data_IF_586995804747
#
_entry.id   IF_586995804747
#
_cell.length_a   1.000
_cell.length_b   1.000
_cell.length_c   1.000
_cell.angle_alpha   90.00
_cell.angle_beta   90.00
_cell.angle_gamma   90.00
#
_symmetry.space_group_name_H-M   'P 1'
#
loop_
_entity.id
_entity.type
_entity.pdbx_description
1 polymer ?
#
# COMPACT_ATOMS: atom_id res chain seq x y z
N UNK A 1 -12.82 -22.69 -30.30
CA UNK A 1 -12.13 -22.74 -28.61
C UNK A 1 -13.71 -22.15 -28.13
N UNK A 2 -14.66 -23.28 -27.76
CA UNK A 2 -15.59 -22.47 -27.26
C UNK A 2 -14.80 -22.86 -25.89
N UNK A 3 -15.81 -20.93 -25.05
CA UNK A 3 -15.93 -20.57 -23.89
C UNK A 3 -17.22 -20.71 -23.19
N UNK A 4 -17.50 -21.31 -21.71
CA UNK A 4 -18.94 -21.68 -21.05
C UNK A 4 -18.76 -19.72 -20.42
N UNK A 5 -19.57 -19.16 -20.95
CA UNK A 5 -19.86 -17.42 -21.35
C UNK A 5 -21.08 -17.48 -20.09
N UNK A 6 -20.56 -17.20 -19.05
CA UNK A 6 -21.89 -16.27 -18.01
C UNK A 6 -21.72 -14.50 -18.37
N UNK A 7 -21.76 -14.70 -19.25
CA UNK A 7 -21.40 -12.80 -19.69
C UNK A 7 -22.78 -11.31 -19.29
N UNK A 8 -23.17 -10.96 -18.46
CA UNK A 8 -23.92 -10.13 -17.79
C UNK A 8 -25.07 -11.04 -17.59
N UNK A 9 -24.60 -12.00 -16.31
CA UNK A 9 -25.78 -12.86 -16.22
C UNK A 9 -25.86 -12.23 -14.61
N UNK A 10 -27.28 -12.32 -14.47
CA UNK A 10 -27.92 -11.72 -13.01
C UNK A 10 -28.09 -13.49 -12.84
N UNK A 11 -27.61 -13.64 -11.57
CA UNK A 11 -28.65 -15.01 -11.21
C UNK A 11 -28.88 -14.50 -9.88
N UNK A 12 -30.74 -14.69 -9.30
CA UNK A 12 -30.80 -14.12 -8.17
C UNK A 12 -30.77 -15.14 -7.02
N UNK A 13 -30.97 -16.77 -7.93
CA UNK A 13 -31.26 -18.18 -6.65
C UNK A 13 -29.99 -18.31 -6.82
N UNK A 14 -30.05 -19.56 -6.05
CA UNK A 14 -28.71 -19.86 -5.44
C UNK A 14 -28.08 -20.78 -7.18
N UNK A 15 -27.02 -20.96 -6.98
CA UNK A 15 -26.77 -21.52 -7.76
C UNK A 15 -25.56 -22.55 -7.43
N UNK A 16 -25.79 -23.55 -8.33
CA UNK A 16 -24.83 -24.88 -7.55
C UNK A 16 -23.77 -25.70 -8.74
N UNK A 17 -23.05 -25.24 -8.79
CA UNK A 17 -21.65 -26.07 -9.19
C UNK A 17 -20.51 -27.26 -8.49
N UNK A 18 -20.85 -27.68 -7.37
CA UNK A 18 -20.71 -28.00 -6.43
C UNK A 18 -20.12 -29.76 -7.54
N UNK A 19 -18.99 -30.09 -7.38
CA UNK A 19 -18.23 -31.46 -8.33
C UNK A 19 -18.09 -31.01 -9.66
N UNK A 20 -18.51 -29.73 -10.43
CA UNK A 20 -18.53 -29.72 -11.65
C UNK A 20 -17.29 -29.71 -11.71
N UNK A 21 -17.41 -30.13 -13.64
CA UNK A 21 -16.07 -30.02 -14.16
C UNK A 21 -16.08 -29.37 -15.32
N UNK A 22 -15.23 -28.12 -15.52
CA UNK A 22 -15.48 -27.21 -16.35
C UNK A 22 -14.29 -27.60 -17.36
N UNK A 23 -14.73 -28.27 -18.04
CA UNK A 23 -13.73 -28.58 -19.51
C UNK A 23 -12.75 -27.48 -20.24
N UNK A 24 -13.68 -26.40 -20.60
CA UNK A 24 -13.62 -25.66 -20.91
C UNK A 24 -13.08 -24.12 -20.44
N UNK A 25 -12.92 -23.00 -20.69
CA UNK A 25 -12.51 -21.69 -20.23
C UNK A 25 -13.59 -21.02 -19.59
N UNK A 26 -14.12 -20.87 -18.43
CA UNK A 26 -15.35 -19.96 -18.02
C UNK A 26 -14.85 -18.74 -17.77
N UNK A 27 -16.13 -18.02 -17.87
CA UNK A 27 -15.72 -16.28 -18.40
C UNK A 27 -16.93 -15.72 -17.79
N UNK A 28 -17.11 -15.40 -16.40
CA UNK A 28 -18.18 -14.80 -15.67
C UNK A 28 -18.23 -12.60 -15.70
N UNK A 29 -17.36 -12.56 -16.58
CA UNK A 29 -17.41 -10.83 -16.98
C UNK A 29 -18.35 -10.72 -16.77
N UNK A 30 -18.84 -8.91 -16.12
CA UNK A 30 -19.78 -8.68 -15.25
C UNK A 30 -21.21 -9.16 -15.19
N UNK A 31 -20.70 -10.43 -14.38
CA UNK A 31 -21.99 -11.20 -13.70
C UNK A 31 -22.18 -10.52 -12.16
N UNK A 32 -23.64 -10.55 -11.99
CA UNK A 32 -23.82 -10.24 -10.28
C UNK A 32 -24.53 -11.46 -9.98
N UNK A 33 -24.02 -12.11 -8.95
CA UNK A 33 -24.26 -13.24 -8.04
C UNK A 33 -25.35 -12.83 -6.27
N UNK A 34 -26.47 -12.45 -6.66
CA UNK A 34 -27.35 -12.06 -5.84
C UNK A 34 -27.50 -12.90 -4.30
N UNK A 35 -27.47 -14.17 -4.83
CA UNK A 35 -27.56 -15.01 -3.95
C UNK A 35 -26.31 -16.37 -3.80
N UNK A 36 -26.55 -16.97 -2.67
CA UNK A 36 -25.07 -18.17 -2.74
C UNK A 36 -24.78 -18.62 -4.13
N UNK A 37 -23.54 -19.05 -4.38
CA UNK A 37 -23.08 -19.71 -5.47
C UNK A 37 -22.08 -20.49 -4.32
N UNK A 38 -22.37 -21.72 -4.97
CA UNK A 38 -21.61 -22.93 -4.76
C UNK A 38 -20.46 -23.70 -5.81
N UNK A 39 -19.06 -23.38 -5.57
CA UNK A 39 -18.21 -24.24 -6.56
C UNK A 39 -17.01 -25.47 -5.73
N UNK A 40 -17.94 -25.72 -4.61
CA UNK A 40 -16.88 -26.79 -4.13
C UNK A 40 -16.91 -27.77 -4.76
N UNK A 41 -15.33 -28.32 -4.76
CA UNK A 41 -15.08 -29.44 -5.19
C UNK A 41 -15.02 -29.37 -6.72
N UNK A 42 -15.31 -28.05 -7.31
CA UNK A 42 -15.21 -28.11 -8.90
C UNK A 42 -13.77 -28.35 -9.32
N UNK A 43 -13.90 -28.52 -10.87
CA UNK A 43 -12.83 -28.21 -11.41
C UNK A 43 -12.46 -27.60 -12.34
N UNK A 44 -11.63 -26.78 -12.51
CA UNK A 44 -11.70 -25.64 -13.68
C UNK A 44 -10.22 -26.06 -14.60
N UNK A 45 -10.39 -26.51 -15.45
CA UNK A 45 -9.31 -27.17 -16.45
C UNK A 45 -8.49 -26.24 -17.86
N UNK A 46 -9.86 -25.06 -17.67
CA UNK A 46 -9.34 -23.81 -18.53
C UNK A 46 -9.18 -22.67 -17.87
N UNK A 47 -9.41 -21.79 -18.26
CA UNK A 47 -9.03 -20.47 -17.69
C UNK A 47 -10.24 -19.96 -17.02
N UNK A 48 -10.22 -19.33 -15.83
CA UNK A 48 -11.63 -19.05 -15.12
C UNK A 48 -11.28 -17.27 -15.04
N UNK A 49 -12.32 -16.80 -15.32
CA UNK A 49 -12.08 -15.30 -15.27
C UNK A 49 -13.66 -14.63 -15.23
N UNK A 50 -12.88 -13.70 -13.78
CA UNK A 50 -14.39 -13.13 -12.92
C UNK A 50 -13.33 -11.48 -13.76
N UNK A 51 -14.24 -10.80 -13.91
CA UNK A 51 -13.76 -9.44 -14.40
C UNK A 51 -15.40 -8.52 -13.64
N UNK A 52 -15.34 -7.58 -13.24
CA UNK A 52 -16.08 -6.69 -12.86
C UNK A 52 -17.71 -7.74 -12.26
N UNK A 53 -17.15 -8.79 -11.76
CA UNK A 53 -18.28 -9.59 -10.82
C UNK A 53 -18.37 -9.39 -9.76
N UNK A 54 -19.98 -8.91 -9.12
CA UNK A 54 -20.23 -8.80 -8.28
C UNK A 54 -20.78 -10.40 -7.35
N UNK A 55 -20.08 -10.61 -6.27
CA UNK A 55 -20.65 -11.37 -5.22
C UNK A 55 -21.82 -10.35 -4.14
N UNK A 56 -22.89 -11.07 -3.66
CA UNK A 56 -23.20 -10.94 -2.35
C UNK A 56 -22.68 -10.87 -1.29
N UNK A 57 -22.46 -10.21 -0.53
CA UNK A 57 -21.17 -9.62 0.86
C UNK A 57 -21.52 -10.44 1.76
N UNK A 58 -23.10 -11.30 1.70
CA UNK A 58 -23.06 -12.26 3.05
C UNK A 58 -22.62 -13.80 2.71
N UNK A 59 -22.47 -13.47 1.79
CA UNK A 59 -21.98 -15.15 1.36
C UNK A 59 -20.26 -15.57 1.26
N UNK A 60 -19.72 -13.58 1.25
CA UNK A 60 -18.15 -14.20 1.43
C UNK A 60 -17.13 -15.03 1.54
N UNK A 61 -17.83 -15.16 3.53
CA UNK A 61 -16.88 -15.71 4.26
C UNK A 61 -17.27 -17.32 4.44
N UNK A 62 -18.02 -17.63 3.60
CA UNK A 62 -18.77 -18.93 3.55
C UNK A 62 -17.56 -19.97 2.32
N UNK A 63 -17.46 -21.07 2.53
CA UNK A 63 -16.54 -21.99 2.16
C UNK A 63 -16.78 -22.06 0.06
N UNK A 64 -17.26 -21.14 -0.64
CA UNK A 64 -17.29 -21.01 -1.97
C UNK A 64 -16.80 -22.26 -2.93
N UNK A 65 -15.41 -22.23 -2.58
CA UNK A 65 -14.45 -22.57 -3.40
C UNK A 65 -13.63 -23.69 -2.63
N UNK A 66 -14.10 -24.50 -1.53
CA UNK A 66 -13.42 -25.37 -0.93
C UNK A 66 -13.03 -26.28 -1.66
N UNK A 67 -11.86 -27.09 -1.88
CA UNK A 67 -11.77 -28.01 -2.35
C UNK A 67 -11.75 -27.95 -3.92
N UNK A 68 -11.44 -26.70 -4.26
CA UNK A 68 -11.54 -26.73 -5.78
C UNK A 68 -10.65 -26.87 -6.23
N UNK A 69 -10.52 -27.30 -7.33
CA UNK A 69 -9.16 -27.56 -8.14
C UNK A 69 -8.96 -26.59 -9.64
N UNK A 70 -7.50 -25.80 -9.36
CA UNK A 70 -7.66 -24.56 -10.55
C UNK A 70 -6.54 -25.57 -11.70
N UNK A 71 -6.82 -26.14 -12.53
CA UNK A 71 -5.71 -27.06 -14.05
C UNK A 71 -5.38 -25.87 -14.83
N UNK A 72 -6.38 -24.96 -14.87
CA UNK A 72 -6.36 -24.12 -16.31
C UNK A 72 -5.24 -23.52 -16.24
N UNK A 73 -4.79 -22.60 -17.33
CA UNK A 73 -3.44 -21.34 -17.44
C UNK A 73 -3.71 -20.43 -16.69
N UNK A 74 -5.01 -19.42 -16.16
CA UNK A 74 -5.16 -18.72 -15.59
C UNK A 74 -5.83 -18.28 -14.59
N UNK A 75 -6.25 -18.12 -13.08
CA UNK A 75 -7.02 -17.36 -12.57
C UNK A 75 -7.59 -15.84 -12.76
N UNK A 76 -8.59 -15.44 -13.02
CA UNK A 76 -8.51 -14.23 -13.64
C UNK A 76 -9.56 -13.33 -12.52
N UNK A 77 -8.63 -12.35 -11.43
CA UNK A 77 -10.26 -11.83 -10.94
C UNK A 77 -9.94 -10.15 -10.97
N UNK A 78 -10.51 -9.77 -11.40
CA UNK A 78 -10.54 -8.37 -11.46
C UNK A 78 -11.43 -7.23 -11.45
N UNK A 79 -11.43 -6.31 -10.53
CA UNK A 79 -12.31 -5.25 -10.19
C UNK A 79 -13.57 -6.08 -9.99
N UNK A 80 -13.69 -7.10 -9.31
CA UNK A 80 -14.40 -7.66 -8.51
C UNK A 80 -15.08 -7.07 -7.11
N UNK A 81 -16.49 -7.33 -6.98
CA UNK A 81 -16.90 -6.52 -5.54
C UNK A 81 -16.96 -8.13 -5.24
N UNK A 82 -16.56 -8.09 -3.38
CA UNK A 82 -16.36 -8.78 -2.32
C UNK A 82 -16.25 -10.19 -2.90
N UNK A 83 -15.12 -10.90 -3.59
CA UNK A 83 -15.03 -12.14 -4.05
C UNK A 83 -14.57 -12.87 -2.85
N UNK A 84 -15.17 -13.96 -3.38
CA UNK A 84 -15.64 -15.40 -1.84
C UNK A 84 -14.14 -15.87 -1.76
N UNK A 85 -13.71 -16.06 -0.62
CA UNK A 85 -12.92 -17.03 0.42
C UNK A 85 -12.44 -18.59 -0.55
N UNK A 86 -10.95 -17.71 -0.69
CA UNK A 86 -10.02 -19.15 -1.29
C UNK A 86 -9.57 -20.25 -0.82
N UNK A 87 -9.73 -20.71 0.19
CA UNK A 87 -9.54 -21.26 1.51
C UNK A 87 -9.36 -22.71 0.99
N UNK A 88 -8.41 -23.30 0.55
CA UNK A 88 -8.55 -24.78 0.52
C UNK A 88 -9.11 -25.54 -0.84
N UNK A 89 -8.54 -24.49 -1.49
CA UNK A 89 -8.76 -24.40 -3.47
C UNK A 89 -6.92 -24.81 -3.56
N UNK A 90 -6.76 -25.66 -4.49
CA UNK A 90 -5.60 -26.18 -4.84
C UNK A 90 -5.25 -25.83 -6.21
N UNK A 91 -4.24 -24.79 -6.81
CA UNK A 91 -3.54 -24.73 -7.74
C UNK A 91 -2.41 -25.87 -9.03
N UNK A 92 -2.81 -25.59 -9.90
CA UNK A 92 -1.39 -26.16 -10.24
C UNK A 92 -0.45 -25.68 -10.39
N UNK A 93 0.79 -25.60 -10.18
CA UNK A 93 2.03 -24.86 -10.03
C UNK A 93 2.23 -24.24 -11.02
N UNK A 94 1.98 -24.09 -12.56
CA UNK A 94 1.24 -23.20 -13.34
C UNK A 94 0.48 -22.66 -13.79
N UNK A 95 -0.65 -22.41 -12.76
CA UNK A 95 -1.57 -21.74 -12.83
C UNK A 95 -0.98 -19.90 -12.81
N UNK A 96 -1.40 -19.12 -13.58
CA UNK A 96 -0.82 -18.08 -12.94
C UNK A 96 -2.17 -17.20 -12.65
N UNK A 97 -2.41 -16.95 -11.03
CA UNK A 97 -3.52 -15.91 -10.56
C UNK A 97 -3.43 -15.06 -10.35
N UNK A 98 -4.31 -13.68 -10.58
CA UNK A 98 -3.88 -12.66 -11.14
C UNK A 98 -5.53 -11.92 -10.28
N UNK A 99 -5.29 -11.39 -8.70
CA UNK A 99 -6.25 -10.23 -7.91
C UNK A 99 -6.03 -9.22 -8.39
N UNK A 100 -6.97 -8.39 -9.37
CA UNK A 100 -6.02 -7.31 -9.19
C UNK A 100 -7.68 -6.23 -9.52
N UNK A 101 -7.60 -4.77 -8.07
CA UNK A 101 -8.80 -3.95 -8.21
C UNK A 101 -9.60 -4.90 -7.36
N UNK A 102 -9.71 -5.36 -6.53
CA UNK A 102 -10.70 -6.48 -5.90
C UNK A 102 -11.56 -5.81 -4.69
N UNK A 103 -12.54 -5.37 -4.52
CA UNK A 103 -12.98 -4.56 -3.29
C UNK A 103 -13.64 -5.15 -2.30
N UNK A 104 -13.42 -5.34 -1.12
CA UNK A 104 -13.90 -6.20 0.10
C UNK A 104 -14.40 -4.96 1.40
N UNK A 105 -15.69 -5.05 1.51
CA UNK A 105 -16.28 -4.79 2.58
C UNK A 105 -15.64 -4.28 3.75
N UNK A 106 -15.77 -3.58 5.20
CA UNK A 106 -15.18 -3.73 6.31
C UNK A 106 -15.31 -5.07 6.79
N UNK A 107 -16.34 -5.69 7.22
CA UNK A 107 -16.50 -7.12 7.43
C UNK A 107 -15.76 -8.09 7.25
N UNK A 108 -15.73 -8.07 6.07
CA UNK A 108 -15.06 -8.73 5.29
C UNK A 108 -13.83 -9.00 4.76
N UNK A 109 -12.82 -7.64 5.02
CA UNK A 109 -11.55 -7.34 5.05
C UNK A 109 -10.46 -8.62 5.61
N UNK A 110 -10.64 -9.58 6.58
CA UNK A 110 -10.38 -11.04 6.68
C UNK A 110 -10.04 -11.57 5.69
N UNK A 111 -11.40 -11.65 5.08
CA UNK A 111 -11.75 -12.37 3.47
C UNK A 111 -10.45 -11.85 2.47
N UNK A 112 -10.70 -10.72 2.12
CA UNK A 112 -9.98 -9.77 1.33
C UNK A 112 -8.28 -10.04 1.61
N UNK A 113 -7.70 -10.16 2.70
CA UNK A 113 -6.79 -10.23 3.74
C UNK A 113 -5.85 -11.54 3.49
N UNK A 114 -6.68 -12.53 2.91
CA UNK A 114 -6.51 -14.48 3.01
C UNK A 114 -6.59 -14.25 1.41
N UNK A 115 -6.98 -13.79 0.28
CA UNK A 115 -7.14 -14.08 -0.91
C UNK A 115 -5.91 -13.48 -1.40
N UNK A 116 -5.60 -12.28 -1.02
CA UNK A 116 -4.44 -11.72 -1.47
C UNK A 116 -2.94 -12.34 -0.80
N UNK A 117 -3.15 -12.70 0.32
CA UNK A 117 -2.59 -14.08 0.84
C UNK A 117 -1.95 -15.31 -0.04
N UNK A 118 -3.04 -15.81 -0.65
CA UNK A 118 -3.16 -17.13 -1.83
C UNK A 118 -2.48 -16.54 -2.59
N UNK A 119 -3.19 -15.63 -3.50
CA UNK A 119 -2.50 -14.81 -4.60
C UNK A 119 -0.83 -14.71 -4.44
N UNK A 120 -0.51 -14.15 -3.41
CA UNK A 120 1.33 -13.81 -2.73
C UNK A 120 1.72 -15.02 -3.39
N UNK A 121 1.40 -16.05 -2.35
CA UNK A 121 1.73 -17.51 -2.58
C UNK A 121 1.65 -17.93 -4.35
N UNK A 122 1.06 -18.26 -4.63
CA UNK A 122 0.81 -18.96 -6.13
C UNK A 122 1.76 -17.50 -7.27
N UNK A 123 1.81 -16.67 -7.16
CA UNK A 123 2.78 -15.85 -7.57
C UNK A 123 4.07 -16.03 -7.43
N UNK A 124 4.34 -16.33 -6.09
CA UNK A 124 6.28 -17.19 -5.78
C UNK A 124 5.94 -18.43 -6.62
N UNK A 125 5.19 -19.05 -6.50
CA UNK A 125 5.32 -20.22 -7.22
C UNK A 125 5.67 -20.52 -8.77
N UNK A 126 4.86 -19.19 -9.72
CA UNK A 126 4.50 -18.70 -10.97
C UNK A 126 5.59 -18.11 -11.49
N UNK A 127 6.52 -17.49 -10.19
CA UNK A 127 8.18 -16.39 -9.75
C UNK A 127 7.16 -15.28 -11.01
N UNK A 128 6.06 -14.41 -10.91
CA UNK A 128 5.29 -13.46 -11.37
C UNK A 128 5.91 -12.27 -10.58
N UNK A 129 7.01 -11.66 -10.84
CA UNK A 129 7.72 -10.63 -10.09
C UNK A 129 6.79 -9.61 -10.09
N UNK A 130 6.08 -9.23 -10.71
CA UNK A 130 5.12 -7.90 -11.51
C UNK A 130 4.12 -7.82 -10.94
N UNK A 131 3.35 -8.66 -9.80
CA UNK A 131 2.79 -8.62 -9.15
C UNK A 131 2.61 -9.06 -8.03
N UNK A 132 3.91 -9.82 -7.14
CA UNK A 132 4.19 -10.02 -5.75
C UNK A 132 4.04 -8.93 -5.05
N UNK A 133 4.49 -7.75 -5.51
CA UNK A 133 5.05 -6.38 -4.50
C UNK A 133 3.57 -5.96 -4.44
N UNK A 134 2.60 -6.07 -5.42
CA UNK A 134 0.84 -5.47 -4.83
C UNK A 134 0.19 -6.44 -4.24
N UNK A 135 0.46 -7.66 -4.34
CA UNK A 135 -0.41 -8.17 -3.72
C UNK A 135 -0.15 -8.47 -2.10
N UNK A 136 1.46 -8.25 -2.22
CA UNK A 136 1.85 -8.07 -0.47
C UNK A 136 1.44 -6.56 0.01
N UNK A 137 1.23 -5.53 -0.82
CA UNK A 137 0.37 -4.19 -0.46
C UNK A 137 -0.91 -4.52 0.16
N UNK A 138 -1.46 -4.91 -0.96
CA UNK A 138 -3.16 -5.40 -0.37
C UNK A 138 -3.14 -6.54 0.94
N UNK A 139 -2.00 -7.11 0.90
CA UNK A 139 -3.04 -8.51 2.15
C UNK A 139 -2.48 -7.44 3.77
N UNK A 140 -1.54 -6.73 3.10
CA UNK A 140 -1.00 -5.44 4.56
C UNK A 140 -1.91 -4.42 4.59
N UNK A 141 -2.51 -3.78 4.18
CA UNK A 141 -3.91 -2.84 3.45
C UNK A 141 -5.09 -3.59 4.47
N UNK A 142 -5.25 -4.59 3.97
CA UNK A 142 -6.81 -5.52 4.58
C UNK A 142 -6.31 -5.84 5.73
N UNK A 143 -5.21 -6.40 5.99
CA UNK A 143 -4.96 -6.41 7.57
C UNK A 143 -4.53 -5.21 8.71
N UNK A 144 -4.31 -4.04 8.38
CA UNK A 144 -4.32 -3.13 8.84
C UNK A 144 -6.17 -2.62 9.35
N UNK A 145 -6.51 -2.70 8.00
CA UNK A 145 -8.27 -2.56 8.86
C UNK A 145 -8.74 -3.11 9.30
N UNK A 146 -7.90 -4.67 9.95
CA UNK A 146 -8.31 -5.59 10.57
C UNK A 146 -8.13 -4.62 11.95
N UNK A 147 -7.08 -4.25 12.39
CA UNK A 147 -6.49 -4.27 14.17
C UNK A 147 -7.49 -3.49 14.60
N UNK A 148 -8.50 -4.83 15.55
CA UNK A 148 -9.23 -4.69 16.32
C UNK A 148 -8.38 -4.66 17.82
N UNK A 149 -9.09 -3.93 18.66
CA UNK A 149 -7.84 -3.37 19.99
C UNK A 149 -8.35 -5.10 20.95
N UNK A 150 -9.39 -5.76 20.64
CA UNK A 150 -10.32 -7.21 21.43
C UNK A 150 -8.74 -8.29 21.10
N UNK A 151 -7.87 -8.20 20.02
CA UNK A 151 -7.15 -9.27 19.59
C UNK A 151 -6.03 -8.93 20.34
N UNK A 152 -5.28 -8.30 20.87
CA UNK A 152 -4.46 -7.60 21.44
C UNK A 152 -4.70 -7.72 23.08
N UNK A 153 -3.38 -8.44 23.47
CA UNK A 153 -3.18 -8.76 25.65
C UNK A 153 -3.24 -7.77 26.14
N UNK A 154 -3.65 -6.34 25.64
CA UNK A 154 -3.37 -4.80 26.17
C UNK A 154 -3.88 -3.58 25.31
N UNK A 155 -4.06 -2.75 25.51
CA UNK A 155 -4.47 -1.68 25.09
C UNK A 155 -2.82 -1.28 24.26
N UNK A 156 -1.97 -1.12 25.20
CA UNK A 156 -0.48 -0.20 24.84
C UNK A 156 -0.37 -1.51 23.52
N UNK A 157 -0.60 -2.44 23.61
CA UNK A 157 -0.13 -3.29 22.32
C UNK A 157 -0.63 -3.23 21.27
N UNK A 158 -1.86 -2.77 21.26
CA UNK A 158 -2.65 -2.39 20.14
C UNK A 158 -2.07 -1.20 20.02
N UNK A 159 -1.91 -0.10 20.38
CA UNK A 159 -1.25 1.02 19.85
C UNK A 159 0.27 1.57 19.22
N UNK A 160 1.14 0.14 19.93
CA UNK A 160 2.22 0.25 19.48
C UNK A 160 2.12 -0.23 18.17
N UNK A 161 1.39 -1.70 18.16
CA UNK A 161 1.07 -2.05 16.72
C UNK A 161 0.37 -1.03 15.77
N UNK A 162 -0.73 -0.24 15.91
CA UNK A 162 -0.75 0.33 14.92
C UNK A 162 -0.81 1.63 14.57
N UNK A 163 0.52 2.28 15.77
CA UNK A 163 1.65 3.53 14.95
C UNK A 163 2.40 3.00 14.22
N UNK A 164 2.97 1.76 14.43
CA UNK A 164 4.29 1.31 13.93
C UNK A 164 3.48 0.65 11.77
N UNK A 165 2.44 0.33 12.06
CA UNK A 165 1.70 -0.19 10.84
C UNK A 165 1.46 1.40 10.26
N UNK A 166 1.19 1.85 11.06
CA UNK A 166 0.58 3.61 10.17
C UNK A 166 1.58 4.17 10.03
N UNK A 167 2.84 4.20 10.65
CA UNK A 167 4.06 4.66 9.76
C UNK A 167 4.66 3.82 8.61
N UNK A 168 4.53 2.39 8.45
CA UNK A 168 4.58 1.60 7.57
C UNK A 168 3.70 2.26 6.15
N UNK A 169 2.79 2.11 6.35
CA UNK A 169 1.85 2.46 5.03
C UNK A 169 2.00 3.69 4.65
N UNK A 170 1.95 4.96 5.68
CA UNK A 170 2.13 6.23 4.81
C UNK A 170 3.57 6.31 4.85
N UNK A 171 4.78 6.34 5.59
CA UNK A 171 6.40 6.74 5.17
C UNK A 171 6.29 5.96 3.94
N UNK A 172 6.68 4.09 4.09
CA UNK A 172 6.95 3.41 2.63
C UNK A 172 6.41 2.57 1.95
N UNK A 173 4.80 2.66 2.13
CA UNK A 173 3.75 1.90 1.90
C UNK A 173 3.98 0.41 2.04
N UNK A 174 4.40 0.35 2.66
CA UNK A 174 4.72 -1.32 3.23
C UNK A 174 5.86 -2.00 2.43
N UNK A 175 6.94 -0.96 1.82
CA UNK A 175 8.00 -1.36 1.32
C UNK A 175 8.09 -1.13 -0.20
N UNK A 176 6.40 -1.03 -0.54
CA UNK A 176 6.18 -1.53 -2.14
C UNK A 176 6.26 0.15 -3.06
N UNK A 177 5.95 1.25 -2.04
CA UNK A 177 6.28 2.33 -3.00
C UNK A 177 7.73 3.48 -2.38
N UNK A 178 8.56 3.48 -2.91
CA UNK A 178 9.49 4.36 -2.06
C UNK A 178 9.60 5.49 -2.57
N UNK A 179 9.34 6.07 -4.08
CA UNK A 179 8.89 7.27 -4.05
C UNK A 179 7.81 8.07 -2.98
N UNK A 180 7.19 7.58 -1.87
CA UNK A 180 6.85 8.08 -1.03
C UNK A 180 7.54 9.13 0.36
N UNK A 181 8.88 8.06 -0.06
CA UNK A 181 10.08 8.74 1.12
C UNK A 181 10.95 9.96 0.18
N UNK A 182 10.86 9.93 -0.96
CA UNK A 182 11.20 11.65 -1.65
C UNK A 182 10.38 12.48 -1.12
N UNK A 183 9.06 12.46 -1.48
CA UNK A 183 7.97 13.28 -1.42
C UNK A 183 7.95 13.69 0.10
N UNK A 184 8.44 12.98 1.30
CA UNK A 184 8.34 13.37 2.65
C UNK A 184 10.17 14.10 2.97
N UNK A 185 10.54 13.21 2.57
CA UNK A 185 12.04 14.00 2.21
C UNK A 185 12.32 15.69 2.03
N UNK A 186 11.32 15.36 0.96
CA UNK A 186 11.18 17.39 0.54
C UNK A 186 10.18 18.10 1.43
N UNK A 187 9.30 17.66 1.74
CA UNK A 187 8.10 17.75 2.41
C UNK A 187 9.09 18.32 4.16
N UNK A 188 9.59 17.97 4.56
CA UNK A 188 10.63 17.43 5.71
C UNK A 188 11.36 19.12 5.92
N UNK A 189 12.08 19.20 4.58
CA UNK A 189 13.37 19.90 3.86
C UNK A 189 12.39 21.48 3.93
N UNK A 190 11.19 21.42 3.55
CA UNK A 190 10.24 22.60 3.20
C UNK A 190 9.99 23.00 4.29
N UNK A 191 9.22 22.35 5.78
CA UNK A 191 8.51 22.49 6.53
C UNK A 191 10.01 22.64 7.91
N UNK A 192 10.97 22.62 7.77
CA UNK A 192 12.36 23.14 8.37
C UNK A 192 12.76 24.38 7.96
N UNK A 193 12.94 25.22 6.25
CA UNK A 193 13.48 25.95 6.18
C UNK A 193 12.59 26.75 6.31
N UNK A 194 11.05 26.77 6.51
CA UNK A 194 10.01 27.34 6.55
C UNK A 194 9.91 27.75 8.29
N UNK A 195 10.45 26.81 9.45
CA UNK A 195 10.68 26.88 10.96
C UNK A 195 11.67 28.04 10.70
N UNK A 196 12.93 27.53 10.00
CA UNK A 196 14.17 28.68 10.26
C UNK A 196 14.03 30.13 10.04
N UNK A 197 13.15 30.42 9.04
CA UNK A 197 12.79 31.89 8.81
C UNK A 197 12.33 32.56 10.22
N UNK A 198 12.20 31.95 10.90
CA UNK A 198 11.47 32.66 11.91
C UNK A 198 12.39 32.69 13.45
N UNK A 199 13.21 31.85 13.42
CA UNK A 199 14.37 31.58 14.50
C UNK A 199 15.30 32.23 13.95
N UNK A 200 15.89 31.75 12.88
CA UNK A 200 16.70 33.33 12.27
C UNK A 200 17.77 32.14 11.84
N UNK A 201 18.87 32.28 10.57
CA UNK A 201 19.88 32.03 10.47
C UNK A 201 20.85 33.01 9.94
N UNK A 202 22.37 32.67 10.47
CA UNK A 202 23.25 33.70 9.87
C UNK A 202 23.86 33.11 8.68
N UNK A 203 23.83 33.61 7.21
CA UNK A 203 24.13 33.55 6.31
C UNK A 203 25.70 34.23 5.95
N UNK A 204 26.55 34.48 5.28
CA UNK A 204 27.55 34.59 5.03
C UNK A 204 27.75 36.07 3.96
N UNK A 205 26.80 35.87 3.04
CA UNK A 205 26.61 36.76 2.14
C UNK A 205 25.11 37.73 2.55
N UNK A 206 24.10 37.38 3.24
CA UNK A 206 23.16 38.01 3.83
C UNK A 206 23.02 38.72 5.28
N UNK A 207 23.83 38.23 6.12
CA UNK A 207 24.14 38.25 7.30
C UNK A 207 23.09 37.20 8.02
N UNK A 208 22.03 38.37 8.63
CA UNK A 208 21.18 37.82 9.94
C UNK A 208 20.02 37.91 9.38
N UNK A 209 19.33 36.29 8.78
CA UNK A 209 17.98 36.23 8.20
C UNK A 209 17.50 35.69 8.89
N UNK A 210 16.18 36.97 9.45
CA UNK A 210 15.09 36.54 10.38
C UNK A 210 13.95 37.19 10.41
N UNK A 211 12.71 36.50 9.84
CA UNK A 211 11.57 36.98 9.42
C UNK A 211 10.81 37.54 10.81
N UNK A 212 10.15 39.04 11.26
CA UNK A 212 9.53 39.36 12.19
C UNK A 212 8.36 39.93 11.54
N UNK A 213 7.33 38.95 11.47
CA UNK A 213 5.71 39.33 11.56
C UNK A 213 5.51 40.52 11.45
N UNK A 214 5.43 40.92 12.64
CA UNK A 214 5.71 42.66 13.22
C UNK A 214 6.13 43.82 12.68
N UNK A 215 7.15 43.59 11.57
CA UNK A 215 7.75 44.64 10.81
C UNK A 215 7.33 44.25 9.65
N UNK A 216 6.01 45.31 9.07
CA UNK A 216 5.98 45.03 7.81
C UNK A 216 6.67 45.65 6.89
N UNK A 217 7.69 45.40 6.37
CA UNK A 217 9.06 46.22 5.73
C UNK A 217 9.44 45.09 4.67
N UNK A 218 9.37 43.87 4.01
CA UNK A 218 9.53 42.63 3.80
C UNK A 218 8.97 42.91 2.34
N UNK A 219 9.28 42.70 1.17
CA UNK A 219 9.04 42.48 -0.01
C UNK A 219 8.68 41.23 -0.50
N UNK A 220 7.77 40.79 -1.37
CA UNK A 220 8.03 39.65 -1.87
C UNK A 220 8.83 38.78 -1.93
N UNK A 221 9.93 39.73 -3.09
CA UNK A 221 11.02 38.85 -3.65
C UNK A 221 11.93 38.82 -2.03
N UNK A 222 11.96 39.60 -1.64
CA UNK A 222 13.29 38.96 -0.50
C UNK A 222 12.34 38.00 0.68
N UNK A 223 11.30 38.18 1.16
CA UNK A 223 10.54 36.64 1.38
C UNK A 223 11.05 34.90 0.84
N UNK A 224 10.71 35.13 -0.95
CA UNK A 224 10.99 34.15 -1.42
C UNK A 224 12.94 34.01 -1.18
N UNK A 225 13.76 35.11 -1.99
CA UNK A 225 15.32 34.62 -1.42
C UNK A 225 15.75 34.19 -0.12
N UNK A 226 15.05 34.48 0.94
CA UNK A 226 15.33 34.28 2.73
C UNK A 226 14.81 32.87 2.24
N UNK A 227 13.45 32.31 1.86
CA UNK A 227 13.37 31.04 1.77
C UNK A 227 14.03 29.95 1.38
N UNK A 228 14.38 30.65 -0.01
CA UNK A 228 15.39 29.74 -0.84
C UNK A 228 16.64 29.47 0.00
N UNK A 229 17.38 30.38 0.97
CA UNK A 229 18.37 30.54 1.27
C UNK A 229 18.02 29.07 2.91
N UNK A 230 17.16 29.63 3.57
CA UNK A 230 16.76 28.69 3.80
C UNK A 230 16.11 26.99 3.97
N UNK A 231 16.10 27.29 2.77
CA UNK A 231 15.56 25.72 1.86
C UNK A 231 16.84 25.16 2.16
N UNK A 232 17.85 25.46 1.41
CA UNK A 232 19.66 25.62 0.76
C UNK A 232 19.79 24.66 1.81
N UNK A 233 19.90 25.48 3.08
CA UNK A 233 20.28 25.45 4.55
C UNK A 233 19.92 23.66 5.56
N UNK A 234 18.49 24.30 5.32
CA UNK A 234 17.55 22.50 5.62
C UNK A 234 18.25 21.33 4.67
N UNK A 235 17.99 21.67 3.44
CA UNK A 235 18.93 20.11 2.64
C UNK A 235 19.95 20.12 2.82
N UNK A 236 20.95 21.20 2.93
CA UNK A 236 22.54 20.69 3.03
C UNK A 236 22.13 20.39 4.88
N UNK A 237 21.97 20.52 6.04
CA UNK A 237 21.88 19.80 6.82
C UNK A 237 20.79 18.65 6.82
N UNK A 238 19.79 18.39 6.17
CA UNK A 238 19.18 17.17 6.02
C UNK A 238 19.96 16.05 5.45
N UNK A 239 20.80 16.19 4.63
CA UNK A 239 21.74 15.12 3.61
C UNK A 239 22.88 15.76 4.77
N UNK A 240 23.26 15.70 5.55
CA UNK A 240 24.08 16.07 6.78
C UNK A 240 25.49 16.50 5.64
N UNK A 241 25.42 17.45 4.53
CA UNK A 241 26.66 17.79 3.58
C UNK A 241 27.61 18.54 4.60
N UNK A 242 27.12 20.15 5.12
CA UNK A 242 27.13 21.23 5.91
C UNK A 242 28.42 21.58 5.41
N UNK A 243 28.26 22.59 4.31
CA UNK A 243 29.43 23.19 3.60
C UNK A 243 29.87 23.85 4.51
N UNK A 244 28.84 24.56 5.99
CA UNK A 244 29.46 25.70 6.26
C UNK A 244 28.95 27.43 6.42
N UNK A 245 28.37 27.62 5.33
CA UNK A 245 28.06 29.17 4.69
C UNK A 245 27.26 29.41 5.41
N UNK A 246 26.01 28.95 6.07
CA UNK A 246 24.89 29.19 7.01
C UNK A 246 24.69 28.00 8.06
N UNK A 247 24.97 29.40 9.61
CA UNK A 247 24.57 28.42 10.71
C UNK A 247 23.63 29.05 11.45
N UNK A 248 22.33 27.83 11.59
CA UNK A 248 21.27 28.22 12.77
C UNK A 248 21.50 29.40 13.94
N UNK A 249 21.05 30.26 14.02
CA UNK A 249 21.32 31.46 15.41
C UNK A 249 20.51 30.70 16.85
N UNK A 250 20.88 31.14 17.62
CA UNK A 250 20.43 30.50 18.85
C UNK A 250 20.44 29.72 19.02
N UNK A 251 19.98 28.64 20.28
CA UNK A 251 19.96 27.73 20.84
C UNK A 251 18.83 27.16 20.49
N UNK A 252 17.46 27.32 20.26
CA UNK A 252 16.34 27.24 19.62
C UNK A 252 17.06 26.41 18.35
N UNK A 253 17.36 26.98 17.32
CA UNK A 253 18.41 26.52 16.02
C UNK A 253 18.62 25.96 15.54
N UNK A 254 20.09 25.85 16.92
CA UNK A 254 20.59 24.49 17.15
C UNK A 254 19.43 23.19 17.20
N UNK A 255 19.24 23.23 18.51
CA UNK A 255 18.33 22.04 18.48
C UNK A 255 17.75 21.41 17.36
N UNK A 256 16.39 22.31 17.03
CA UNK A 256 16.05 22.19 15.38
C UNK A 256 16.83 21.62 14.53
N UNK A 257 18.33 21.93 14.04
CA UNK A 257 19.22 21.15 13.29
C UNK A 257 19.51 19.84 13.97
N UNK A 258 19.59 19.71 15.46
CA UNK A 258 20.04 18.08 15.37
C UNK A 258 19.16 17.28 15.06
N UNK A 259 17.37 17.86 15.45
CA UNK A 259 16.37 17.27 15.23
C UNK A 259 16.25 16.75 13.24
N UNK A 260 16.47 17.64 12.81
CA UNK A 260 16.63 17.62 11.38
C UNK A 260 17.89 16.59 10.67
N UNK A 261 19.20 16.62 11.61
CA UNK A 261 20.15 15.37 11.06
C UNK A 261 19.69 14.01 11.66
N UNK A 262 18.89 14.19 12.86
CA UNK A 262 18.71 12.89 13.06
C UNK A 262 17.50 12.21 12.28
N UNK A 263 16.12 13.18 11.72
CA UNK A 263 15.39 12.58 10.77
C UNK A 263 16.44 12.14 9.39
N UNK A 264 16.85 12.79 9.21
CA UNK A 264 17.74 13.02 8.07
C UNK A 264 18.07 11.53 7.52
N UNK A 265 19.16 11.29 8.71
CA UNK A 265 19.84 9.77 8.72
C UNK A 265 18.93 8.81 8.66
N UNK A 266 17.88 8.68 9.68
CA UNK A 266 16.77 7.94 9.82
C UNK A 266 15.99 7.83 7.98
N UNK A 267 16.03 8.81 7.20
CA UNK A 267 14.94 8.88 6.21
C UNK A 267 15.98 7.83 5.07
N UNK A 268 17.34 7.76 5.26
CA UNK A 268 18.16 7.55 4.05
C UNK A 268 18.48 6.35 4.94
N UNK A 269 18.49 5.80 5.86
CA UNK A 269 18.51 4.49 6.31
C UNK A 269 17.64 3.61 6.09
N UNK A 270 16.19 4.19 5.86
CA UNK A 270 15.05 3.77 5.59
C UNK A 270 14.87 3.29 4.07
N UNK A 271 15.40 4.21 3.32
CA UNK A 271 15.44 4.25 1.48
C UNK A 271 16.57 3.30 1.43
N UNK A 272 17.33 3.09 1.78
CA UNK A 272 18.99 1.92 1.31
C UNK A 272 17.87 0.55 2.06
N UNK A 273 17.48 0.26 3.00
CA UNK A 273 16.97 -0.93 3.72
C UNK A 273 15.90 -1.13 2.47
N UNK A 274 15.16 -0.33 1.97
CA UNK A 274 13.57 -0.64 1.05
C UNK A 274 14.73 -0.90 -0.24
N UNK A 275 15.28 -0.12 -0.42
CA UNK A 275 15.99 -0.67 -1.44
C UNK A 275 16.31 -1.92 -1.73
N UNK A 276 17.60 -2.44 -1.00
CA UNK A 276 17.89 -3.62 -0.33
C UNK A 276 16.68 -4.87 -0.50
N UNK A 277 15.93 -4.66 0.14
CA UNK A 277 14.63 -5.83 0.34
C UNK A 277 14.16 -6.07 -0.79
N UNK A 278 14.42 -4.96 -2.22
CA UNK A 278 13.96 -5.26 -3.12
C UNK A 278 14.66 -6.22 -4.40
N UNK A 279 16.28 -5.77 -3.97
CA UNK A 279 17.12 -6.20 -4.92
C UNK A 279 17.31 -8.15 -4.61
N UNK A 280 16.66 -8.08 -3.61
CA UNK A 280 16.90 -9.61 -2.69
C UNK A 280 15.43 -10.39 -3.00
N UNK A 281 14.62 -9.86 -3.66
CA UNK A 281 13.72 -10.70 -4.03
C UNK A 281 13.48 -11.18 -5.39
#
# INVERSE_FOLDING_TARGET
KEKLKFFEATLKDEVNFSKFMFKKSVDFTNANFESYVNFKQSTFLGNCIFNKTIFNSKYVNEEVFQKSDFNGQKLIVEKCINFPRLDGIVFSPYTKFILKDTYYNEENSICGRNNYKIARIQAKITEDNENIGYYYYNERNYASNFLKSKKYNGYKDYLVNDFFDFLSKHLIGYGERPIKLLIISFSIISIFAFVYLFIGMKSLEYGLIKVNLLKNTYSLYELITFYGEAWYFSMVTFSTVGYGDIIAFGFLGKMLVCIEVFLGITIHATWTSVLFSRLIK
#
